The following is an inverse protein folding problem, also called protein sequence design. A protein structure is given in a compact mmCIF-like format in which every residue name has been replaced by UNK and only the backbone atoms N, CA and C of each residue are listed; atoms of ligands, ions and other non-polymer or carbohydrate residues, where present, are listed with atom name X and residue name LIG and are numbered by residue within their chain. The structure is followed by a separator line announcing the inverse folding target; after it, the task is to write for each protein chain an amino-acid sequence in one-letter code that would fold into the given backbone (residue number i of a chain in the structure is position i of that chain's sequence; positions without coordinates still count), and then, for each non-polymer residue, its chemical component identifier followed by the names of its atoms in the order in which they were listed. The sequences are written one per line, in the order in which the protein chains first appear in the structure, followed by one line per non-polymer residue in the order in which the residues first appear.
data_IF_107101955810
#
_entry.id   IF_107101955810
#
_cell.length_a   1.000
_cell.length_b   1.000
_cell.length_c   1.000
_cell.angle_alpha   90.00
_cell.angle_beta   90.00
_cell.angle_gamma   90.00
#
_symmetry.space_group_name_H-M   'P 1'
#
loop_
_entity.id
_entity.type
_entity.pdbx_description
1 polymer ?
#
# COMPACT_ATOMS: atom_id res chain seq x y z
N UNK A 1 2.94 13.61 -12.29
CA UNK A 1 2.53 12.93 -11.07
C UNK A 1 4.22 11.81 -11.08
N UNK A 2 5.10 11.84 -10.14
CA UNK A 2 5.62 10.94 -9.97
C UNK A 2 5.69 10.23 -8.96
N UNK A 3 5.02 8.90 -9.40
CA UNK A 3 5.15 7.81 -8.59
C UNK A 3 5.87 7.20 -8.23
N UNK A 4 6.48 7.06 -6.39
CA UNK A 4 7.12 6.36 -6.11
C UNK A 4 6.94 5.07 -5.57
N UNK A 5 7.20 3.05 -5.88
CA UNK A 5 6.42 2.00 -5.47
C UNK A 5 7.91 1.84 -4.38
N UNK A 6 6.77 1.66 -3.47
CA UNK A 6 7.71 1.65 -1.99
C UNK A 6 7.69 0.24 -1.51
N UNK A 7 6.63 -0.74 -1.97
CA UNK A 7 6.64 -2.33 -1.87
C UNK A 7 5.70 -2.57 -2.36
N UNK A 8 5.80 -3.83 -3.53
CA UNK A 8 4.97 -4.77 -4.04
C UNK A 8 5.09 -6.27 -3.94
N UNK A 9 4.10 -7.15 -4.07
CA UNK A 9 3.59 -8.03 -3.77
C UNK A 9 4.75 -8.60 -5.28
N UNK A 10 5.15 -9.93 -4.99
CA UNK A 10 6.24 -10.29 -6.15
C UNK A 10 4.57 -11.14 -7.26
N UNK A 11 3.35 -11.31 -6.92
CA UNK A 11 2.68 -11.43 -8.21
C UNK A 11 1.76 -10.17 -8.84
N UNK A 12 2.52 -8.83 -8.33
CA UNK A 12 1.35 -7.44 -8.06
C UNK A 12 0.26 -7.81 -8.71
N UNK A 13 -0.35 -8.13 -7.33
CA UNK A 13 -1.78 -8.28 -6.87
C UNK A 13 -1.54 -7.02 -6.09
N UNK A 14 -0.81 -6.34 -5.81
CA UNK A 14 -0.96 -5.22 -4.96
C UNK A 14 0.30 -4.28 -4.75
N UNK A 15 0.29 -2.88 -4.67
CA UNK A 15 1.90 -2.28 -4.23
C UNK A 15 1.18 -0.91 -3.37
N UNK A 16 2.30 -0.87 -2.13
CA UNK A 16 2.35 0.37 -1.62
C UNK A 16 2.94 1.39 -2.81
N UNK A 17 2.34 2.91 -2.61
CA UNK A 17 2.53 4.19 -3.85
C UNK A 17 2.62 5.34 -2.93
N UNK A 18 3.56 6.05 -3.00
CA UNK A 18 4.16 7.22 -2.23
C UNK A 18 3.80 8.27 -3.51
N UNK A 19 2.64 9.80 -3.05
CA UNK A 19 2.85 10.31 -3.91
C UNK A 19 3.43 11.97 -2.96
N UNK A 20 4.72 12.36 -3.76
CA UNK A 20 5.91 13.50 -2.92
C UNK A 20 5.29 14.35 -3.40
N UNK A 21 3.84 15.03 -4.22
CA UNK A 21 3.45 15.85 -4.59
C UNK A 21 2.54 16.54 -3.34
N UNK A 22 1.48 15.76 -3.07
CA UNK A 22 0.91 15.60 -2.13
C UNK A 22 0.99 14.89 -0.33
N UNK A 23 1.89 14.50 -0.72
CA UNK A 23 2.84 13.81 0.77
C UNK A 23 1.37 12.57 1.36
N UNK A 24 1.29 11.71 0.23
CA UNK A 24 -0.12 11.35 0.32
C UNK A 24 0.51 9.13 0.15
N UNK A 25 0.45 8.50 0.91
CA UNK A 25 0.46 7.13 1.07
C UNK A 25 -0.53 6.11 0.21
N UNK A 26 -0.37 5.40 -0.36
CA UNK A 26 -1.69 4.84 -1.37
C UNK A 26 -1.54 3.23 -1.36
N UNK A 27 -2.73 2.18 -1.23
CA UNK A 27 -2.12 1.08 -1.51
C UNK A 27 -3.26 0.67 -2.75
N UNK A 28 -2.67 0.03 -3.88
CA UNK A 28 -3.55 -0.14 -4.71
C UNK A 28 -3.67 -1.57 -4.50
N UNK A 29 -4.67 -2.16 -5.36
CA UNK A 29 -4.59 -3.33 -5.61
C UNK A 29 -4.93 -4.02 -6.97
N UNK A 30 -4.33 -5.18 -7.62
CA UNK A 30 -4.59 -4.93 -8.86
C UNK A 30 -6.09 -6.15 -9.20
N UNK A 31 -6.99 -6.01 -10.05
CA UNK A 31 -6.70 -4.87 -11.37
C UNK A 31 -7.27 -3.91 -10.93
N UNK A 32 -6.00 -2.71 -11.02
CA UNK A 32 -6.54 -1.28 -10.71
C UNK A 32 -6.70 -0.61 -12.37
N UNK A 33 -7.69 0.11 -12.05
CA UNK A 33 -7.74 1.66 -12.80
C UNK A 33 -7.24 2.72 -11.87
N UNK A 34 -6.20 3.54 -11.77
CA UNK A 34 -5.54 4.79 -11.17
C UNK A 34 -6.44 5.20 -10.22
N UNK A 35 -7.44 5.42 -10.56
CA UNK A 35 -8.80 6.23 -10.06
C UNK A 35 -9.22 5.17 -8.68
N UNK A 36 -8.86 3.44 -8.17
CA UNK A 36 -8.92 2.79 -7.55
C UNK A 36 -7.75 2.91 -6.11
N UNK A 37 -7.48 3.84 -5.85
CA UNK A 37 -6.45 3.87 -5.17
C UNK A 37 -6.79 4.24 -3.53
N UNK A 38 -6.62 3.61 -2.12
CA UNK A 38 -6.91 3.21 -1.15
C UNK A 38 -5.69 4.60 -0.35
N UNK A 39 -5.91 5.24 0.40
CA UNK A 39 -5.28 5.77 0.98
C UNK A 39 -5.16 4.77 2.28
N UNK A 40 -3.77 5.13 2.92
CA UNK A 40 -3.32 4.18 3.90
C UNK A 40 -3.82 3.83 4.88
N UNK A 41 -4.60 5.59 5.62
CA UNK A 41 -5.43 5.77 6.55
C UNK A 41 -6.82 4.76 6.41
N UNK A 42 -7.61 4.75 4.76
CA UNK A 42 -8.49 4.18 4.89
C UNK A 42 -8.09 2.56 4.86
N UNK A 43 -6.96 2.50 4.51
CA UNK A 43 -6.71 0.69 4.05
C UNK A 43 -6.70 0.39 5.73
N UNK A 44 -5.91 1.06 6.92
CA UNK A 44 -5.65 1.10 7.79
C UNK A 44 -6.74 0.99 9.04
N UNK A 45 -7.77 2.01 8.35
CA UNK A 45 -9.02 1.83 8.85
C UNK A 45 -9.67 0.34 8.57
N UNK A 46 -10.16 0.04 7.73
CA UNK A 46 -10.74 -1.57 7.59
C UNK A 46 -9.67 -2.19 7.88
N UNK A 47 -10.65 -3.44 8.38
CA UNK A 47 -10.65 -4.75 8.75
C UNK A 47 -10.80 -5.48 7.69
N UNK A 48 -9.01 -6.29 7.88
CA UNK A 48 -9.03 -6.87 6.72
C UNK A 48 -10.40 -7.72 6.27
N UNK A 49 -10.60 -8.18 5.11
CA UNK A 49 -11.68 -8.80 4.04
C UNK A 49 -11.22 -10.10 3.90
N UNK A 50 -10.32 -9.71 2.98
CA UNK A 50 -9.35 -11.50 3.10
C UNK A 50 -8.04 -11.75 3.19
N UNK A 51 -7.66 -12.68 2.29
CA UNK A 51 -6.06 -13.11 2.52
C UNK A 51 -4.94 -11.84 1.72
N UNK A 52 -5.90 -11.44 0.64
CA UNK A 52 -5.03 -10.47 -0.17
C UNK A 52 -4.66 -9.26 0.68
N UNK A 53 -5.72 -8.43 1.42
CA UNK A 53 -5.72 -7.63 2.30
C UNK A 53 -5.09 -7.88 3.33
N UNK A 54 -4.96 -9.02 3.82
CA UNK A 54 -4.23 -9.49 5.37
C UNK A 54 -2.84 -9.30 4.77
N UNK A 55 -2.44 -9.69 3.67
CA UNK A 55 -1.35 -10.14 3.30
C UNK A 55 -0.57 -8.55 3.21
N UNK A 56 -0.79 -7.73 2.54
CA UNK A 56 -0.97 -6.28 2.15
C UNK A 56 -0.91 -5.40 3.50
N UNK A 57 -1.14 -5.74 4.42
CA UNK A 57 -1.30 -5.18 5.54
C UNK A 57 0.09 -5.76 6.25
N UNK A 58 0.10 -6.69 6.43
CA UNK A 58 1.17 -7.77 7.13
C UNK A 58 2.75 -7.03 6.51
N UNK A 59 3.01 -7.57 5.33
CA UNK A 59 4.27 -6.60 4.64
C UNK A 59 4.01 -4.92 4.73
N UNK A 60 3.22 -4.36 4.82
CA UNK A 60 3.23 -2.57 5.07
C UNK A 60 4.05 -2.43 6.70
N UNK A 61 3.03 -3.08 7.09
CA UNK A 61 3.24 -2.78 8.77
C UNK A 61 5.12 -3.48 8.85
N UNK A 62 5.52 -4.56 8.37
CA UNK A 62 6.89 -5.15 8.18
C UNK A 62 7.93 -4.10 7.92
N UNK A 63 7.55 -3.42 6.74
CA UNK A 63 8.16 -2.26 5.82
C UNK A 63 8.07 -1.21 6.44
N UNK A 64 7.22 -0.28 7.39
CA UNK A 64 6.69 0.52 8.10
C UNK A 64 7.75 0.52 9.51
N UNK A 65 7.74 -0.76 9.96
CA UNK A 65 8.76 -1.02 11.29
C UNK A 65 10.06 -1.27 11.11
N UNK A 66 10.32 -1.94 9.99
CA UNK A 66 11.82 -1.64 9.69
C UNK A 66 12.40 -0.03 9.25
N UNK A 67 11.93 0.68 9.17
CA UNK A 67 12.04 2.14 8.65
C UNK A 67 12.39 2.85 9.84
N UNK A 68 11.45 2.45 11.02
CA UNK A 68 11.38 3.09 12.43
C UNK A 68 12.26 2.72 13.03
N UNK A 69 12.94 1.13 12.67
CA UNK A 69 14.27 0.44 13.74
C UNK A 69 15.20 0.75 12.81
N UNK A 70 15.93 1.61 11.85
CA UNK A 70 16.74 1.81 11.49
C UNK A 70 17.37 3.43 11.60
#
# INVERSE_FOLDING_TARGET
MMICVLAEDARGCWRAVFDPENLHLYVEFAPSHHADWMSIDDFLARVPRDELHKQALERLLERIARAFLS
#
